data_IF_031264558382
#
_entry.id   IF_031264558382
#
_cell.length_a   1.000
_cell.length_b   1.000
_cell.length_c   1.000
_cell.angle_alpha   90.00
_cell.angle_beta   90.00
_cell.angle_gamma   90.00
#
_symmetry.space_group_name_H-M   'P 1'
#
loop_
_entity.id
_entity.type
_entity.pdbx_description
1 polymer ?
#
# COMPACT_ATOMS: atom_id res chain seq x y z
N UNK A 1 -14.06 31.47 49.04
CA UNK A 1 -13.97 31.78 47.88
C UNK A 1 -14.13 30.46 47.16
N UNK A 2 -15.05 30.52 46.03
CA UNK A 2 -15.76 29.10 45.72
C UNK A 2 -14.54 27.99 45.08
N UNK A 3 -15.37 26.89 45.45
CA UNK A 3 -14.03 25.83 45.10
C UNK A 3 -14.72 25.09 43.58
N UNK A 4 -15.75 25.86 42.46
CA UNK A 4 -16.13 25.25 41.46
C UNK A 4 -15.32 25.66 40.26
N UNK A 5 -14.11 26.50 40.29
CA UNK A 5 -13.14 26.56 38.98
C UNK A 5 -12.45 25.21 39.27
N UNK A 6 -11.69 25.08 40.32
CA UNK A 6 -10.65 24.26 40.00
C UNK A 6 -11.71 22.76 39.41
N UNK A 7 -12.39 22.75 39.86
CA UNK A 7 -12.66 21.25 39.26
C UNK A 7 -13.33 21.05 37.26
N UNK A 8 -13.49 22.49 36.82
CA UNK A 8 -13.91 22.97 35.61
C UNK A 8 -12.03 22.60 34.79
N UNK A 9 -11.32 23.27 35.56
CA UNK A 9 -9.98 23.25 35.23
C UNK A 9 -9.02 21.78 34.79
N UNK A 10 -9.55 21.29 36.15
CA UNK A 10 -8.76 19.93 36.19
C UNK A 10 -9.66 18.70 34.80
N UNK A 11 -11.05 18.83 34.65
CA UNK A 11 -11.97 18.25 34.04
C UNK A 11 -11.20 18.98 32.34
N UNK A 12 -11.12 19.90 32.26
CA UNK A 12 -10.38 21.04 31.00
C UNK A 12 -9.11 19.74 30.88
N UNK A 13 -8.47 19.72 31.97
CA UNK A 13 -7.16 19.11 31.58
C UNK A 13 -7.49 17.80 31.07
N UNK A 14 -7.86 16.81 31.80
CA UNK A 14 -8.47 15.76 31.53
C UNK A 14 -8.85 15.27 30.10
N UNK A 15 -9.76 16.23 29.77
CA UNK A 15 -9.78 16.23 28.41
C UNK A 15 -9.18 16.50 26.70
N UNK A 16 -7.91 17.30 27.45
CA UNK A 16 -6.85 17.74 26.45
C UNK A 16 -6.12 16.59 26.96
N UNK A 17 -5.75 15.81 27.70
CA UNK A 17 -4.68 14.71 27.65
C UNK A 17 -5.53 13.38 26.92
N UNK A 18 -6.93 13.41 26.92
CA UNK A 18 -7.32 12.22 25.89
C UNK A 18 -7.29 12.34 24.79
N UNK A 19 -6.87 13.75 24.19
CA UNK A 19 -6.92 13.58 22.47
C UNK A 19 -5.21 13.20 22.01
N UNK A 20 -4.40 12.76 22.31
CA UNK A 20 -3.22 13.23 22.15
C UNK A 20 -2.47 11.19 21.85
N UNK A 21 -3.62 9.93 21.67
CA UNK A 21 -3.55 8.81 21.55
C UNK A 21 -3.93 8.61 20.20
N UNK A 22 -3.21 9.37 19.29
CA UNK A 22 -2.80 8.82 17.98
C UNK A 22 -2.07 7.58 17.61
N UNK A 23 -2.76 6.41 17.58
CA UNK A 23 -1.95 5.13 16.79
C UNK A 23 -1.77 5.52 15.61
N UNK A 24 -0.22 6.56 15.34
CA UNK A 24 -0.15 6.23 13.80
C UNK A 24 0.72 5.07 13.37
N UNK A 25 -0.12 3.89 12.56
CA UNK A 25 1.04 3.55 12.24
C UNK A 25 2.09 3.44 11.55
N UNK A 26 3.40 3.05 11.93
CA UNK A 26 4.87 3.55 11.26
C UNK A 26 4.72 3.11 10.54
N UNK A 27 4.48 3.96 9.26
CA UNK A 27 5.48 3.29 7.56
C UNK A 27 7.01 3.28 7.82
N UNK A 28 7.40 2.09 7.18
CA UNK A 28 8.66 1.82 7.69
C UNK A 28 9.59 1.68 5.91
N UNK A 29 8.57 2.45 4.71
CA UNK A 29 9.02 2.04 3.57
C UNK A 29 7.72 2.18 2.80
N UNK A 30 8.16 3.20 1.61
CA UNK A 30 7.07 3.49 0.95
C UNK A 30 8.07 4.06 -0.39
N UNK A 31 7.90 2.98 -1.49
CA UNK A 31 8.38 3.55 -2.91
C UNK A 31 7.29 3.05 -4.05
N UNK A 32 7.91 3.75 -5.17
CA UNK A 32 6.70 2.88 -6.95
C UNK A 32 8.19 3.03 -7.68
N UNK A 33 8.15 2.32 -8.44
CA UNK A 33 8.80 1.52 -9.36
C UNK A 33 8.12 1.79 -10.97
N UNK A 34 8.60 2.76 -11.46
CA UNK A 34 8.18 3.25 -13.12
C UNK A 34 8.15 1.95 -13.90
N UNK A 35 7.13 1.78 -15.11
CA UNK A 35 6.99 0.62 -15.74
C UNK A 35 7.21 0.99 -16.94
N UNK A 36 8.17 0.46 -17.73
CA UNK A 36 9.04 0.93 -18.92
C UNK A 36 7.38 1.04 -20.35
N UNK A 37 7.80 2.03 -21.05
CA UNK A 37 6.70 1.97 -21.74
C UNK A 37 5.40 2.18 -21.15
N UNK A 38 5.17 2.03 -20.40
CA UNK A 38 3.66 1.85 -19.40
C UNK A 38 3.02 0.95 -20.02
N UNK A 39 4.11 0.10 -20.19
CA UNK A 39 3.36 -2.02 -20.61
C UNK A 39 4.07 -2.68 -19.87
N UNK A 40 3.10 -2.96 -18.64
CA UNK A 40 4.16 -4.04 -17.87
C UNK A 40 4.02 -5.52 -18.41
N UNK A 41 5.10 -6.21 -18.92
CA UNK A 41 4.94 -7.63 -19.47
C UNK A 41 4.86 -8.68 -18.04
N UNK A 42 4.31 -9.81 -18.29
CA UNK A 42 4.30 -10.84 -17.42
C UNK A 42 5.47 -11.23 -16.71
N UNK A 43 6.58 -11.34 -17.28
CA UNK A 43 7.66 -11.88 -17.47
C UNK A 43 8.39 -10.28 -16.27
N UNK A 44 8.17 -9.46 -16.54
CA UNK A 44 8.89 -8.50 -15.51
C UNK A 44 7.91 -8.25 -14.03
N UNK A 45 9.47 -8.69 -12.99
CA UNK A 45 8.83 -9.02 -11.68
C UNK A 45 9.42 -7.71 -11.42
N UNK A 46 8.50 -6.86 -10.68
CA UNK A 46 9.15 -5.40 -9.74
C UNK A 46 9.45 -5.82 -8.11
N UNK A 47 10.60 -5.84 -7.90
CA UNK A 47 11.24 -5.80 -7.12
C UNK A 47 11.29 -4.88 -5.89
N UNK A 48 10.65 -4.96 -5.21
CA UNK A 48 11.05 -4.30 -3.81
C UNK A 48 11.77 -4.29 -2.70
N UNK A 49 13.32 -3.68 -2.86
CA UNK A 49 14.27 -3.75 -1.75
C UNK A 49 14.06 -2.86 -0.39
N UNK A 50 13.68 -3.52 0.57
CA UNK A 50 13.37 -2.68 2.23
C UNK A 50 14.94 -2.58 2.69
N UNK A 51 15.05 -1.44 3.91
CA UNK A 51 16.28 -1.60 4.50
C UNK A 51 16.34 -3.14 5.49
N UNK A 52 17.16 -3.74 5.52
CA UNK A 52 17.43 -4.65 6.33
C UNK A 52 17.65 -4.24 7.75
N UNK A 53 17.24 -2.71 8.38
CA UNK A 53 17.50 -2.39 9.47
C UNK A 53 16.45 -2.26 10.16
N UNK A 54 15.13 -2.57 9.88
CA UNK A 54 14.13 -3.30 10.47
C UNK A 54 13.64 -4.46 11.50
N UNK A 55 12.88 -3.30 12.44
CA UNK A 55 12.96 -4.52 13.87
C UNK A 55 12.31 -5.80 13.47
N UNK A 56 12.00 -7.30 14.31
CA UNK A 56 11.46 -8.58 13.98
C UNK A 56 10.36 -7.57 14.29
N UNK A 57 9.38 -8.59 13.49
CA UNK A 57 7.65 -8.37 14.21
C UNK A 57 7.20 -8.62 12.61
N UNK A 58 5.50 -8.05 13.16
CA UNK A 58 4.05 -7.95 12.11
C UNK A 58 4.51 -7.06 11.34
N UNK A 59 4.62 -6.76 9.92
CA UNK A 59 4.11 -5.94 9.10
C UNK A 59 2.91 -6.16 7.68
N UNK A 60 2.52 -5.27 7.14
CA UNK A 60 0.99 -5.04 6.42
C UNK A 60 2.02 -4.52 5.29
N UNK A 61 1.47 -4.72 4.16
CA UNK A 61 1.96 -4.49 2.80
C UNK A 61 0.61 -3.75 2.17
N UNK A 62 0.95 -2.31 1.65
CA UNK A 62 -0.11 -1.90 1.07
C UNK A 62 0.06 -1.95 -0.59
N UNK A 63 -0.65 -1.88 -1.67
CA UNK A 63 -0.23 -2.46 -2.50
C UNK A 63 -0.57 -0.86 -3.63
N UNK A 64 -0.28 -0.20 -4.07
CA UNK A 64 -0.18 0.98 -4.92
C UNK A 64 -0.47 0.88 -6.51
N UNK A 65 -1.15 1.39 -7.55
CA UNK A 65 -0.86 1.15 -8.76
C UNK A 65 -1.37 2.79 -9.52
N UNK A 66 -0.36 3.12 -10.29
CA UNK A 66 -0.66 4.06 -11.04
C UNK A 66 -1.03 3.83 -12.84
N UNK A 67 -2.02 4.58 -13.00
CA UNK A 67 -2.57 3.79 -14.71
C UNK A 67 -3.42 5.10 -15.09
N UNK A 68 -3.28 5.34 -16.72
CA UNK A 68 -3.69 5.91 -17.38
C UNK A 68 -5.25 5.67 -17.41
N UNK A 69 -6.05 6.40 -17.91
CA UNK A 69 -7.16 6.60 -18.41
C UNK A 69 -7.56 5.01 -19.45
N UNK A 70 -6.23 4.91 -20.34
CA UNK A 70 -6.46 3.71 -21.18
C UNK A 70 -5.75 2.37 -21.09
N UNK A 71 -6.19 2.15 -19.60
CA UNK A 71 -6.06 1.14 -19.08
C UNK A 71 -7.18 -0.12 -19.36
N UNK A 72 -7.40 -0.67 -20.16
CA UNK A 72 -8.71 -1.58 -20.55
C UNK A 72 -9.41 -2.51 -19.43
N UNK A 73 -8.77 -2.61 -18.49
CA UNK A 73 -9.84 -3.36 -17.44
C UNK A 73 -10.28 -3.11 -16.16
N UNK A 74 -11.02 -3.50 -15.76
CA UNK A 74 -11.46 -3.09 -14.13
C UNK A 74 -10.71 -3.35 -13.15
N UNK A 75 -10.05 -4.62 -13.81
CA UNK A 75 -9.41 -5.23 -12.47
C UNK A 75 -8.06 -5.33 -12.76
N UNK A 76 -7.26 -5.33 -11.68
CA UNK A 76 -6.16 -6.05 -11.72
C UNK A 76 -5.57 -7.42 -10.98
N UNK A 77 -5.13 -8.10 -11.31
CA UNK A 77 -4.39 -9.59 -10.81
C UNK A 77 -2.92 -9.65 -9.95
N UNK A 78 -2.63 -9.45 -8.83
CA UNK A 78 -1.30 -9.59 -8.78
C UNK A 78 -0.49 -10.59 -8.02
N UNK A 79 0.31 -11.25 -8.46
CA UNK A 79 0.98 -12.18 -7.43
C UNK A 79 2.17 -11.07 -6.64
N UNK A 80 2.23 -11.30 -5.27
CA UNK A 80 3.00 -10.84 -4.08
C UNK A 80 3.94 -12.14 -3.48
N UNK A 81 5.06 -12.02 -3.43
CA UNK A 81 5.91 -13.02 -2.74
C UNK A 81 6.84 -12.27 -1.53
N UNK A 82 6.48 -12.31 -0.27
CA UNK A 82 6.88 -11.78 0.77
C UNK A 82 7.99 -12.89 1.44
N UNK A 83 9.00 -12.24 2.38
CA UNK A 83 9.95 -12.48 2.81
C UNK A 83 9.00 -13.34 4.06
N UNK A 84 10.21 -14.76 4.42
CA UNK A 84 9.85 -16.21 5.08
C UNK A 84 8.89 -16.62 4.76
N UNK A 85 8.16 -16.17 3.06
CA UNK A 85 7.46 -17.00 2.67
C UNK A 85 7.56 -18.05 1.48
N UNK A 86 6.91 -19.16 1.23
CA UNK A 86 7.62 -20.08 0.34
C UNK A 86 6.30 -19.99 -1.38
N UNK A 87 5.24 -19.66 -0.76
CA UNK A 87 4.08 -19.36 -1.82
C UNK A 87 3.72 -17.51 -1.99
N UNK A 88 3.71 -17.76 -2.71
CA UNK A 88 3.13 -16.19 -3.37
C UNK A 88 1.68 -16.19 -2.86
N UNK A 89 1.11 -14.86 -2.77
CA UNK A 89 -0.11 -14.68 -2.08
C UNK A 89 -0.73 -13.47 -3.64
N UNK A 90 -2.08 -13.65 -3.44
CA UNK A 90 -2.99 -13.23 -4.54
C UNK A 90 -3.20 -12.03 -4.32
N UNK A 91 -3.20 -11.03 -4.87
CA UNK A 91 -3.80 -9.54 -4.40
C UNK A 91 -5.21 -9.43 -5.61
N UNK A 92 -6.07 -8.93 -5.42
CA UNK A 92 -7.28 -8.60 -6.74
C UNK A 92 -7.36 -7.07 -6.44
N UNK A 93 -6.95 -6.56 -7.07
CA UNK A 93 -7.33 -4.66 -7.44
C UNK A 93 -8.90 -4.71 -8.20
N UNK A 94 -9.52 -4.03 -7.61
CA UNK A 94 -10.65 -3.40 -8.41
C UNK A 94 -10.62 -1.76 -8.60
N UNK A 95 -10.31 -1.43 -9.82
CA UNK A 95 -9.68 -0.14 -10.16
C UNK A 95 -10.63 0.59 -11.00
N UNK A 96 -11.83 -0.25 -11.60
CA UNK A 96 -13.11 0.78 -11.48
C UNK A 96 -14.16 0.23 -11.52
N UNK A 97 -15.19 0.62 -10.92
CA UNK A 97 -16.78 -0.41 -10.74
C UNK A 97 -17.70 -0.89 -12.13
N UNK A 98 -18.32 -1.40 -11.66
CA UNK A 98 -19.88 -1.96 -12.98
C UNK A 98 -20.03 -1.11 -13.77
N UNK A 99 -19.68 0.31 -13.60
CA UNK A 99 -19.97 1.49 -14.42
C UNK A 99 -19.20 1.78 -15.30
N UNK A 100 -18.05 1.23 -15.09
CA UNK A 100 -16.74 1.66 -15.82
C UNK A 100 -15.87 2.76 -15.24
N UNK A 101 -16.77 3.55 -14.10
CA UNK A 101 -15.70 4.68 -13.51
C UNK A 101 -14.59 4.03 -12.75
N UNK A 102 -13.17 4.63 -12.38
CA UNK A 102 -12.35 4.61 -11.62
C UNK A 102 -12.86 4.36 -10.61
N UNK A 103 -11.92 3.95 -9.51
CA UNK A 103 -12.56 3.83 -7.70
C UNK A 103 -11.15 4.96 -7.15
N UNK A 104 -10.39 5.70 -7.83
CA UNK A 104 -9.46 6.38 -7.54
C UNK A 104 -10.13 8.18 -8.39
N UNK A 105 -9.16 8.83 -7.53
CA UNK A 105 -9.42 10.57 -8.01
C UNK A 105 -8.70 10.32 -9.30
N UNK A 106 -9.38 10.81 -10.52
CA UNK A 106 -8.00 11.11 -11.47
C UNK A 106 -7.15 12.23 -10.79
N UNK A 107 -5.76 12.72 -12.00
CA UNK A 107 -5.02 13.74 -12.14
C UNK A 107 -5.65 14.64 -13.34
N UNK A 108 -5.42 15.85 -13.56
CA UNK A 108 -5.72 16.85 -14.61
C UNK A 108 -5.09 16.23 -15.76
N UNK A 109 -3.83 15.44 -15.52
CA UNK A 109 -3.06 14.90 -16.71
C UNK A 109 -3.15 13.57 -17.04
N UNK A 110 -4.69 13.07 -16.34
CA UNK A 110 -5.88 11.76 -17.00
C UNK A 110 -4.25 10.58 -16.27
N UNK A 111 -3.86 10.95 -15.06
CA UNK A 111 -3.31 9.41 -14.24
C UNK A 111 -4.54 9.75 -12.91
N UNK A 112 -4.57 8.43 -12.48
CA UNK A 112 -5.11 8.03 -11.84
C UNK A 112 -4.89 6.76 -10.67
N UNK A 113 -4.24 7.28 -9.41
CA UNK A 113 -3.75 6.27 -8.08
C UNK A 113 -4.73 5.81 -7.50
N UNK A 114 -4.33 4.28 -7.41
CA UNK A 114 -5.25 3.67 -6.69
C UNK A 114 -4.00 2.73 -5.41
N UNK A 115 -4.48 2.46 -4.04
CA UNK A 115 -3.82 1.63 -2.97
C UNK A 115 -5.06 0.95 -2.42
N UNK A 116 -4.52 0.12 -2.15
CA UNK A 116 -5.26 -1.01 -1.55
C UNK A 116 -4.54 -1.73 -0.40
N UNK A 117 -4.69 -2.41 0.64
CA UNK A 117 -3.89 -3.46 1.75
C UNK A 117 -3.67 -4.79 0.98
N UNK A 118 -2.34 -5.19 1.32
CA UNK A 118 -1.97 -6.52 0.54
C UNK A 118 -1.74 -7.52 1.58
N UNK A 119 -1.40 -8.70 1.72
CA UNK A 119 -0.78 -9.43 2.55
C UNK A 119 0.36 -8.84 4.07
N UNK A 120 0.08 -9.11 4.76
CA UNK A 120 0.84 -9.48 5.68
C UNK A 120 2.13 -10.32 5.98
N UNK A 121 2.98 -10.08 6.48
CA UNK A 121 4.15 -10.98 6.60
C UNK A 121 4.75 -10.04 8.39
N UNK A 122 5.85 -11.73 9.01
CA UNK A 122 6.60 -11.56 9.47
C UNK A 122 7.89 -11.32 9.17
N UNK A 123 8.88 -10.14 9.95
CA UNK A 123 9.92 -9.75 9.24
C UNK A 123 10.51 -9.96 10.55
N UNK A 124 11.77 -11.43 10.38
CA UNK A 124 12.70 -11.68 11.65
C UNK A 124 13.99 -11.58 10.72
N UNK A 125 14.83 -11.30 11.77
CA UNK A 125 16.65 -11.31 11.37
C UNK A 125 16.94 -12.69 10.75
N UNK A 126 17.62 -12.56 9.27
CA UNK A 126 17.67 -13.25 8.13
C UNK A 126 17.15 -13.94 7.14
N UNK A 127 15.59 -13.43 7.58
CA UNK A 127 14.66 -12.99 6.05
C UNK A 127 15.59 -12.50 5.03
N UNK A 128 14.94 -12.78 3.96
CA UNK A 128 15.26 -11.93 2.74
C UNK A 128 14.75 -10.38 3.13
N UNK A 129 15.05 -9.26 2.29
CA UNK A 129 14.23 -7.89 2.54
C UNK A 129 13.98 -7.83 1.42
N UNK A 130 13.75 -8.50 0.75
CA UNK A 130 12.96 -8.78 -0.92
C UNK A 130 11.68 -8.90 -0.90
N UNK A 131 10.36 -7.77 -1.62
CA UNK A 131 9.05 -8.48 -2.21
C UNK A 131 8.97 -8.27 -3.83
N UNK A 132 8.39 -9.14 -4.35
CA UNK A 132 8.67 -9.18 -5.31
C UNK A 132 7.03 -9.39 -6.26
N UNK A 133 6.67 -8.52 -6.99
CA UNK A 133 5.49 -8.40 -7.51
C UNK A 133 5.58 -8.82 -9.00
N UNK A 134 4.58 -9.24 -9.67
CA UNK A 134 3.94 -9.32 -10.94
C UNK A 134 2.52 -9.93 -11.14
N UNK A 135 2.13 -9.18 -12.46
CA UNK A 135 0.82 -9.50 -12.64
C UNK A 135 0.82 -10.99 -13.35
N UNK A 136 -0.66 -11.42 -12.68
CA UNK A 136 -1.37 -12.56 -13.40
C UNK A 136 -2.13 -12.47 -13.96
N UNK A 137 -2.99 -11.82 -15.01
CA UNK A 137 -3.89 -11.35 -15.85
C UNK A 137 -3.63 -12.10 -16.81
N UNK A 138 -4.54 -13.01 -17.49
CA UNK A 138 -4.25 -13.60 -18.94
C UNK A 138 -3.80 -12.78 -20.34
N UNK A 139 -3.83 -11.69 -20.26
CA UNK A 139 -2.83 -10.70 -21.18
C UNK A 139 -1.37 -10.63 -20.70
N UNK A 140 -0.69 -10.90 -21.52
CA UNK A 140 0.87 -11.33 -21.72
C UNK A 140 1.45 -9.51 -21.07
N UNK A 141 1.55 -8.66 -22.03
CA UNK A 141 1.67 -7.21 -21.48
C UNK A 141 0.58 -6.66 -21.35
N UNK A 142 0.31 -5.52 -20.42
CA UNK A 142 -1.13 -4.71 -19.80
C UNK A 142 -0.18 -3.37 -20.12
N UNK A 143 -0.74 -2.95 -21.45
CA UNK A 143 -0.92 -1.23 -21.13
C UNK A 143 -1.53 -0.69 -20.43
N UNK A 144 -0.96 0.55 -20.62
CA UNK A 144 -1.28 2.10 -19.52
C UNK A 144 -1.29 1.61 -17.84
N UNK A 145 -0.29 1.01 -17.30
CA UNK A 145 0.19 0.45 -16.19
C UNK A 145 1.59 1.63 -15.98
N UNK A 146 1.58 2.39 -15.03
CA UNK A 146 3.10 3.67 -14.97
C UNK A 146 3.43 3.22 -14.22
N UNK A 147 2.83 3.07 -12.93
CA UNK A 147 3.85 2.41 -11.76
C UNK A 147 3.17 1.64 -10.88
N UNK A 148 4.24 0.73 -10.16
CA UNK A 148 3.77 0.38 -8.90
C UNK A 148 4.40 0.47 -7.95
N UNK A 149 3.49 0.78 -6.75
CA UNK A 149 4.11 0.76 -5.48
C UNK A 149 3.67 -0.03 -4.50
N UNK A 150 4.70 -0.01 -3.62
CA UNK A 150 4.66 -0.40 -1.97
C UNK A 150 4.54 0.34 -1.10
N UNK A 151 3.66 -0.22 0.16
CA UNK A 151 4.04 1.00 1.27
C UNK A 151 4.39 -0.23 2.62
N UNK A 152 5.14 -0.32 3.09
CA UNK A 152 5.17 -1.31 4.10
C UNK A 152 4.75 -0.60 5.44
N UNK A 153 3.61 -1.01 6.58
CA UNK A 153 3.43 -0.16 7.76
C UNK A 153 4.06 -1.44 8.77
N UNK A 154 4.36 -1.45 10.13
CA UNK A 154 4.33 -1.92 11.18
C UNK A 154 2.98 -2.22 11.76
N UNK A 155 2.74 -3.29 12.16
CA UNK A 155 1.10 -3.53 13.09
C UNK A 155 1.51 -2.91 14.36
#
# INVERSE_FOLDING_TARGET
>A
MKPKNKAKWILMIIITCMTVISCTTKTVYHHYRSINDDKWNRTDTVFFTFPDSIENGTYLTHIGIRHTVSYPYRDLWLSVSLPGKTESDTVHLYLANDLGNWNSNGTASGYYQYETDGPSFIYSEGCDSVIKVFHIMKGFTLPAITDIGLKITRE
#
